data_IF_106087094225
#
_entry.id   IF_106087094225
#
_cell.length_a   1.000
_cell.length_b   1.000
_cell.length_c   1.000
_cell.angle_alpha   90.00
_cell.angle_beta   90.00
_cell.angle_gamma   90.00
#
_symmetry.space_group_name_H-M   'P 1'
#
loop_
_entity.id
_entity.type
_entity.pdbx_description
1 polymer ?
#
# COMPACT_ATOMS: atom_id res chain seq x y z
N UNK A 1 -3.11 0.53 -6.32
CA UNK A 1 -2.73 1.54 -7.31
C UNK A 1 -1.45 1.93 -6.38
N UNK A 2 -0.47 1.96 -6.71
CA UNK A 2 0.74 2.10 -6.20
C UNK A 2 1.41 3.73 -5.83
N UNK A 3 1.51 4.02 -4.97
CA UNK A 3 1.97 5.64 -4.73
C UNK A 3 3.59 5.10 -4.55
N UNK A 4 4.12 5.66 -5.63
CA UNK A 4 5.84 5.85 -5.36
C UNK A 4 6.07 7.50 -4.60
N UNK A 5 6.43 7.10 -3.63
CA UNK A 5 6.68 8.26 -2.83
C UNK A 5 8.46 8.63 -2.86
N UNK A 6 8.80 8.51 -3.63
CA UNK A 6 9.78 8.46 -4.42
C UNK A 6 10.19 10.35 -4.99
N UNK A 7 10.86 11.13 -3.64
CA UNK A 7 10.88 12.15 -3.67
C UNK A 7 9.48 13.12 -3.52
N UNK A 8 8.45 12.82 -2.86
CA UNK A 8 7.02 13.22 -2.66
C UNK A 8 6.73 13.56 -0.83
N UNK A 9 7.35 14.26 -0.78
CA UNK A 9 6.80 14.72 0.77
C UNK A 9 5.89 15.47 1.01
N UNK A 10 5.54 16.68 0.01
CA UNK A 10 4.11 17.38 0.02
C UNK A 10 3.17 17.06 -0.77
N UNK A 11 3.52 16.39 -2.09
CA UNK A 11 2.53 15.70 -3.09
C UNK A 11 2.11 14.52 -2.94
N UNK A 12 2.39 13.82 -1.57
CA UNK A 12 1.90 12.79 -1.58
C UNK A 12 0.25 13.06 -0.71
N UNK A 13 0.11 14.10 -0.02
CA UNK A 13 -1.10 14.40 0.92
C UNK A 13 -1.76 14.96 0.26
N UNK A 14 -1.56 15.69 -1.05
CA UNK A 14 -2.11 16.03 -2.56
C UNK A 14 -3.01 14.77 -3.25
N UNK A 15 -2.13 13.57 -3.49
CA UNK A 15 -2.45 12.95 -4.01
C UNK A 15 -3.79 11.68 -2.88
N UNK A 16 -3.23 12.05 -1.94
CA UNK A 16 -4.06 11.16 -1.19
C UNK A 16 -5.53 12.26 -0.67
N UNK A 17 -5.57 13.44 -0.95
CA UNK A 17 -6.84 14.18 -0.94
C UNK A 17 -7.32 13.65 -2.09
N UNK A 18 -7.08 13.66 -3.34
CA UNK A 18 -7.38 13.37 -4.52
C UNK A 18 -8.22 12.37 -4.17
N UNK A 19 -7.15 10.90 -4.02
CA UNK A 19 -8.22 9.98 -3.97
C UNK A 19 -8.94 9.32 -3.12
N UNK A 20 -9.16 10.31 -1.93
CA UNK A 20 -10.04 10.05 -1.09
C UNK A 20 -11.60 10.85 -1.68
N UNK A 21 -11.37 11.62 -2.45
CA UNK A 21 -12.46 12.62 -3.07
C UNK A 21 -13.30 12.26 -3.78
N UNK A 22 -12.44 11.09 -4.71
CA UNK A 22 -12.87 10.62 -6.17
C UNK A 22 -13.19 8.82 -5.11
N UNK A 23 -12.71 8.70 -4.74
CA UNK A 23 -13.15 7.17 -3.48
C UNK A 23 -14.83 7.42 -2.97
N UNK A 24 -14.96 8.46 -2.79
CA UNK A 24 -15.76 9.07 -1.51
C UNK A 24 -17.24 9.30 -2.80
N UNK A 25 -17.35 9.67 -3.99
CA UNK A 25 -17.57 9.55 -5.39
C UNK A 25 -18.56 8.42 -5.91
N UNK A 26 -17.38 7.30 -5.40
CA UNK A 26 -17.54 5.97 -5.86
C UNK A 26 -18.22 4.99 -4.62
N UNK A 27 -18.73 5.76 -3.48
CA UNK A 27 -18.91 4.95 -2.31
C UNK A 27 -18.80 4.68 -1.47
N UNK A 28 -16.73 4.31 -1.70
CA UNK A 28 -15.78 3.55 -1.26
C UNK A 28 -15.19 5.03 -0.30
N UNK A 29 -14.67 4.05 0.92
CA UNK A 29 -13.68 4.53 1.97
C UNK A 29 -12.35 4.71 1.96
N UNK A 30 -11.65 5.43 1.54
CA UNK A 30 -9.82 5.64 1.74
C UNK A 30 -10.05 5.22 3.64
N UNK A 31 -9.39 4.13 3.71
CA UNK A 31 -9.30 3.80 5.32
C UNK A 31 -7.83 4.13 5.87
N UNK A 32 -6.81 3.88 4.52
CA UNK A 32 -5.43 4.09 4.87
C UNK A 32 -4.39 4.29 3.69
N UNK A 33 -3.32 4.59 4.33
CA UNK A 33 -2.35 4.83 3.12
C UNK A 33 -0.59 3.77 3.56
N UNK A 34 -0.42 3.02 2.79
CA UNK A 34 1.15 2.70 2.70
C UNK A 34 1.56 2.97 1.44
N UNK A 35 2.53 3.66 2.04
CA UNK A 35 3.55 3.78 1.49
C UNK A 35 4.83 2.82 1.25
N UNK A 36 5.28 2.42 -0.53
CA UNK A 36 6.00 2.13 -0.80
C UNK A 36 7.38 2.51 -1.44
N UNK A 37 8.45 2.29 -1.52
CA UNK A 37 9.69 2.58 -1.86
C UNK A 37 10.07 3.73 -0.76
N UNK A 38 10.01 4.06 0.72
CA UNK A 38 10.55 4.83 1.60
C UNK A 38 12.01 4.94 1.63
N UNK A 39 12.76 6.11 1.46
CA UNK A 39 14.22 6.16 1.03
C UNK A 39 14.71 6.05 2.31
N UNK A 40 13.94 6.58 4.06
CA UNK A 40 14.58 6.77 5.48
C UNK A 40 13.20 6.72 6.19
N UNK A 41 13.66 6.19 7.56
CA UNK A 41 12.57 6.57 8.36
C UNK A 41 12.01 8.01 8.67
N UNK A 42 12.88 8.96 8.47
CA UNK A 42 12.34 10.37 8.42
C UNK A 42 11.62 10.78 7.13
N UNK A 43 11.77 10.12 6.29
CA UNK A 43 10.57 10.46 4.67
C UNK A 43 9.68 9.74 5.19
N UNK A 44 9.38 8.73 6.41
CA UNK A 44 8.14 7.68 6.80
C UNK A 44 7.28 9.01 7.72
N UNK A 45 8.36 9.40 8.59
CA UNK A 45 7.71 10.84 9.13
C UNK A 45 7.47 12.33 8.43
N UNK A 46 7.47 12.42 7.67
CA UNK A 46 7.45 13.83 6.72
C UNK A 46 5.97 13.39 6.09
N UNK A 47 5.47 11.74 5.44
CA UNK A 47 4.76 11.54 5.08
C UNK A 47 3.74 11.31 5.90
N UNK A 48 4.12 10.47 7.00
CA UNK A 48 2.87 10.81 8.44
C UNK A 48 2.38 12.24 8.76
N UNK A 49 3.08 13.31 9.10
CA UNK A 49 2.95 14.14 9.20
C UNK A 49 2.24 15.27 7.90
N UNK A 50 2.68 14.80 7.09
CA UNK A 50 1.84 15.44 6.08
C UNK A 50 0.58 15.05 5.86
N UNK A 51 -0.19 13.77 6.12
CA UNK A 51 -1.18 13.32 5.95
C UNK A 51 -1.97 13.66 7.22
N UNK A 52 -1.25 13.93 8.49
CA UNK A 52 -2.11 14.22 9.65
C UNK A 52 -2.09 15.95 9.64
N UNK A 53 -1.67 16.54 8.93
CA UNK A 53 -1.79 17.96 9.12
C UNK A 53 -3.12 18.20 7.88
N UNK A 54 -2.96 17.60 6.87
CA UNK A 54 -4.44 17.57 5.94
C UNK A 54 -5.73 16.37 6.39
N UNK A 55 -5.51 16.10 7.53
CA UNK A 55 -6.64 15.33 8.38
C UNK A 55 -7.05 14.00 7.57
N UNK A 56 -6.10 13.96 6.39
CA UNK A 56 -6.48 12.25 5.57
C UNK A 56 -5.62 11.19 6.67
N UNK A 57 -6.38 10.30 5.52
CA UNK A 57 -6.39 8.72 5.76
C UNK A 57 -4.84 8.32 6.77
N UNK A 58 -4.49 7.60 7.70
CA UNK A 58 -3.30 7.46 8.42
C UNK A 58 -2.33 6.79 7.22
N UNK A 59 -1.08 6.88 7.68
CA UNK A 59 0.06 5.98 6.97
C UNK A 59 -0.02 4.92 8.30
N UNK A 60 -0.50 3.69 7.07
CA UNK A 60 -0.17 2.33 8.08
C UNK A 60 0.86 1.67 7.86
N UNK A 61 1.51 1.73 7.06
CA UNK A 61 2.89 1.35 6.34
C UNK A 61 3.95 2.28 5.87
N UNK A 62 4.81 1.87 6.03
CA UNK A 62 6.06 2.77 5.53
C UNK A 62 7.35 1.64 4.91
N UNK A 63 7.22 0.93 3.80
CA UNK A 63 7.64 -0.24 3.03
C UNK A 63 9.48 0.59 2.49
N UNK A 64 10.09 0.18 3.09
CA UNK A 64 11.53 0.38 2.76
C UNK A 64 12.22 0.58 0.95
N UNK A 65 12.81 1.00 0.59
CA UNK A 65 13.51 0.78 -0.65
C UNK A 65 14.16 -0.28 -0.23
N UNK A 66 14.16 -1.14 -0.94
CA UNK A 66 15.48 -2.58 -0.82
C UNK A 66 15.21 -2.79 -2.50
N UNK A 67 16.46 -3.11 -2.98
CA UNK A 67 16.69 -4.22 -4.69
C UNK A 67 16.15 -5.12 -4.60
N UNK A 68 16.57 -6.04 -3.43
CA UNK A 68 16.49 -7.45 -3.17
C UNK A 68 15.33 -7.63 -3.82
N UNK A 69 14.17 -7.01 -3.55
CA UNK A 69 12.36 -7.23 -3.28
C UNK A 69 12.22 -6.49 -4.66
N UNK A 70 13.41 -6.16 -5.83
CA UNK A 70 12.66 -5.89 -7.05
C UNK A 70 12.32 -7.18 -7.53
N UNK A 71 11.04 -7.28 -8.20
CA UNK A 71 10.95 -7.45 -9.42
C UNK A 71 11.30 -7.46 -10.59
N UNK A 72 12.22 -7.91 -11.30
CA UNK A 72 12.52 -7.62 -12.72
C UNK A 72 11.09 -7.34 -13.76
N UNK A 73 11.32 -5.67 -14.33
CA UNK A 73 10.24 -5.33 -15.31
C UNK A 73 10.15 -5.91 -16.41
N UNK A 74 9.77 -6.78 -17.15
CA UNK A 74 10.03 -7.30 -18.42
C UNK A 74 8.53 -6.69 -19.37
N UNK A 75 8.67 -6.42 -20.43
CA UNK A 75 7.79 -5.70 -21.19
C UNK A 75 6.30 -5.97 -21.30
N UNK A 76 5.99 -7.49 -20.99
CA UNK A 76 4.37 -8.01 -20.80
C UNK A 76 3.87 -8.21 -19.39
N UNK A 77 5.21 -7.75 -18.05
CA UNK A 77 4.61 -7.71 -16.92
C UNK A 77 4.08 -9.28 -16.42
N UNK A 78 4.59 -10.67 -17.21
CA UNK A 78 4.31 -12.02 -16.78
C UNK A 78 5.77 -12.76 -17.25
N UNK A 79 6.32 -12.29 -15.77
CA UNK A 79 7.47 -13.66 -15.64
C UNK A 79 6.46 -15.07 -15.03
N UNK A 80 6.70 -16.16 -15.11
CA UNK A 80 6.22 -17.07 -14.19
C UNK A 80 7.25 -17.47 -12.91
N UNK A 81 6.32 -17.76 -11.64
CA UNK A 81 7.22 -17.59 -11.07
C UNK A 81 8.79 -18.56 -10.63
N UNK A 82 8.59 -19.33 -10.96
CA UNK A 82 9.95 -19.61 -10.95
C UNK A 82 10.92 -19.05 -11.90
N UNK A 83 11.03 -18.56 -12.80
CA UNK A 83 11.48 -17.44 -13.81
C UNK A 83 11.75 -16.02 -13.10
N UNK A 84 10.99 -15.91 -11.89
CA UNK A 84 11.06 -14.37 -11.64
C UNK A 84 12.56 -14.68 -10.03
N UNK A 85 13.10 -15.96 -9.90
CA UNK A 85 13.95 -16.28 -8.37
C UNK A 85 12.83 -15.84 -7.33
N UNK A 86 11.51 -16.00 -7.56
CA UNK A 86 10.62 -16.28 -5.92
C UNK A 86 10.59 -17.23 -5.36
N UNK A 87 11.80 -17.29 -4.40
CA UNK A 87 12.01 -18.68 -3.55
C UNK A 87 10.86 -18.21 -2.12
N UNK A 88 11.41 -19.94 -1.73
CA UNK A 88 10.11 -19.34 -0.33
C UNK A 88 11.09 -18.63 0.41
N UNK A 89 12.31 -18.41 0.58
CA UNK A 89 13.32 -17.48 1.17
C UNK A 89 12.83 -16.11 0.97
N UNK A 90 12.89 -15.85 -0.10
CA UNK A 90 12.41 -14.56 -0.62
C UNK A 90 11.08 -14.10 -0.48
N UNK A 91 9.98 -15.06 -0.36
CA UNK A 91 8.77 -14.54 0.29
C UNK A 91 8.56 -14.74 1.89
N UNK A 92 9.48 -15.67 2.47
CA UNK A 92 9.52 -15.14 3.80
C UNK A 92 10.10 -13.78 4.36
N UNK A 93 11.29 -13.41 3.46
CA UNK A 93 11.94 -11.87 3.56
C UNK A 93 10.63 -10.65 3.57
N UNK A 94 9.98 -11.23 2.30
CA UNK A 94 8.85 -10.16 1.81
C UNK A 94 7.96 -10.19 2.96
N UNK A 95 7.55 -11.36 3.70
CA UNK A 95 6.54 -11.26 5.17
C UNK A 95 6.81 -10.63 6.04
N UNK A 96 8.34 -10.85 6.15
CA UNK A 96 8.84 -9.91 7.75
C UNK A 96 8.89 -8.93 7.53
N UNK A 97 9.19 -8.21 6.24
CA UNK A 97 9.13 -6.91 6.22
C UNK A 97 8.00 -5.91 6.13
N UNK A 98 6.96 -6.62 5.64
CA UNK A 98 5.32 -6.26 5.73
C UNK A 98 5.06 -6.02 6.70
N UNK A 99 5.04 -7.46 8.22
CA UNK A 99 5.32 -7.18 9.14
C UNK A 99 5.61 -6.65 9.99
N UNK A 100 6.96 -6.32 10.07
CA UNK A 100 7.73 -5.39 10.24
C UNK A 100 7.39 -3.07 10.19
N UNK A 101 6.57 -3.50 8.91
CA UNK A 101 6.98 -1.74 8.40
C UNK A 101 5.29 -1.33 8.61
N UNK A 102 4.50 -2.17 8.19
CA UNK A 102 2.70 -2.18 8.46
C UNK A 102 2.14 -2.44 9.72
N UNK A 103 1.42 -1.41 10.49
CA UNK A 103 0.51 -1.71 11.17
C UNK A 103 -0.39 -2.77 11.18
N UNK A 104 -0.21 -4.05 10.94
CA UNK A 104 -0.94 -4.97 10.79
C UNK A 104 -2.14 -5.15 11.90
N UNK A 105 -2.39 -4.71 12.98
CA UNK A 105 -3.43 -5.00 14.02
C UNK A 105 -4.41 -4.00 13.52
N UNK A 106 -3.41 -2.54 13.33
CA UNK A 106 -4.75 -1.61 12.91
C UNK A 106 -5.34 -1.88 11.34
N UNK A 107 -4.90 -2.48 10.83
CA UNK A 107 -4.93 -2.87 8.95
C UNK A 107 -6.23 -4.15 9.16
N UNK A 108 -6.23 -5.03 9.75
CA UNK A 108 -6.75 -5.96 10.37
C UNK A 108 -7.99 -5.26 10.92
N UNK A 109 -7.86 -4.74 11.93
CA UNK A 109 -9.20 -3.86 12.32
C UNK A 109 -9.84 -2.98 11.57
N UNK A 110 -9.37 -2.58 10.57
CA UNK A 110 -10.38 -1.86 9.87
C UNK A 110 -10.77 -2.78 8.87
N UNK A 111 -10.29 -4.15 8.52
CA UNK A 111 -11.18 -4.85 7.41
C UNK A 111 -12.24 -5.69 8.37
N UNK A 112 -12.35 -5.60 9.70
CA UNK A 112 -13.19 -6.62 10.49
C UNK A 112 -14.74 -5.69 10.78
N UNK A 113 -14.26 -4.27 10.95
CA UNK A 113 -15.24 -3.18 11.26
C UNK A 113 -16.26 -3.46 9.34
N UNK A 114 -15.97 -3.76 8.62
CA UNK A 114 -16.53 -4.19 7.73
C UNK A 114 -16.90 -5.52 6.88
N UNK A 115 -17.73 -6.38 7.89
CA UNK A 115 -17.74 -7.54 6.98
C UNK A 115 -18.99 -6.89 5.90
N UNK A 116 -19.20 -7.68 4.93
CA UNK A 116 -19.90 -7.22 3.63
C UNK A 116 -20.88 -8.03 3.95
N UNK A 117 -21.97 -7.50 4.27
CA UNK A 117 -23.56 -8.50 4.98
C UNK A 117 -23.76 -8.96 3.47
N UNK A 118 -23.09 -8.59 2.31
CA UNK A 118 -23.31 -9.29 0.77
C UNK A 118 -22.96 -9.60 -0.03
N UNK A 119 -22.40 -11.09 0.11
CA UNK A 119 -21.37 -11.69 -0.62
C UNK A 119 -21.89 -11.06 -2.22
N UNK A 120 -20.41 -10.07 -2.73
CA UNK A 120 -20.90 -9.72 -4.25
C UNK A 120 -20.41 -11.14 -4.99
N UNK A 121 -21.66 -11.31 -5.78
CA UNK A 121 -21.59 -12.66 -6.19
C UNK A 121 -20.65 -12.35 -7.81
N UNK A 122 -19.25 -12.34 -8.22
CA UNK A 122 -18.66 -12.34 -9.07
C UNK A 122 -18.99 -12.84 -10.54
N UNK A 123 -20.05 -13.89 -10.06
CA UNK A 123 -20.42 -14.61 -11.54
C UNK A 123 -21.74 -13.51 -12.28
N UNK A 124 -21.99 -12.58 -11.64
CA UNK A 124 -23.06 -11.31 -12.27
C UNK A 124 -22.18 -10.23 -12.85
N UNK A 125 -20.83 -9.75 -12.63
CA UNK A 125 -19.87 -8.64 -13.41
C UNK A 125 -18.93 -9.42 -14.33
N UNK A 126 -19.00 -10.18 -14.80
CA UNK A 126 -18.94 -10.93 -16.44
C UNK A 126 -19.65 -11.51 -17.35
#
# INVERSE_FOLDING_TARGET
>A
QRVFARGMACSAAALVAGFRLHASRMGVQLAGVIANNVGSPRHADILRRALESERLPPLLGALPRNEAWRIPERQLGLLPSEEAGTTEAWLDALADVAESSVDMDRLLSLTEARRPGNTIDIKQMF
#
